data_IF_887093481435
#
_entry.id   IF_887093481435
#
_cell.length_a   1.000
_cell.length_b   1.000
_cell.length_c   1.000
_cell.angle_alpha   90.00
_cell.angle_beta   90.00
_cell.angle_gamma   90.00
#
_symmetry.space_group_name_H-M   'P 1'
#
loop_
_entity.id
_entity.type
_entity.pdbx_description
1 polymer ?
#
# COMPACT_ATOMS: atom_id res chain seq x y z
N UNK A 1 -21.31 -2.10 -8.01
CA UNK A 1 -20.87 -2.40 -9.00
C UNK A 1 -19.29 -2.77 -8.50
N UNK A 2 -18.40 -3.42 -8.60
CA UNK A 2 -16.79 -3.63 -8.44
C UNK A 2 -15.98 -2.56 -8.82
N UNK A 3 -15.18 -1.97 -7.70
CA UNK A 3 -14.44 -0.91 -7.39
C UNK A 3 -13.21 -1.26 -7.47
N UNK A 4 -11.69 -1.07 -8.13
CA UNK A 4 -10.82 -0.77 -7.67
C UNK A 4 -10.11 0.48 -7.30
N UNK A 5 -10.37 0.67 -6.25
CA UNK A 5 -9.12 2.04 -5.92
C UNK A 5 -7.62 1.86 -5.21
N UNK A 6 -6.92 2.61 -6.13
CA UNK A 6 -5.30 2.44 -5.50
C UNK A 6 -5.06 3.83 -5.51
N UNK A 7 -4.36 4.17 -3.84
CA UNK A 7 -3.54 4.81 -3.44
C UNK A 7 -1.87 4.35 -3.46
N UNK A 8 -0.82 5.17 -4.08
CA UNK A 8 0.35 5.48 -4.44
C UNK A 8 0.87 5.38 -2.90
N UNK A 9 2.30 4.81 -2.91
CA UNK A 9 2.88 5.21 -1.97
C UNK A 9 4.17 7.07 -2.11
N UNK A 10 4.95 6.66 -1.25
CA UNK A 10 5.32 8.72 -1.21
C UNK A 10 6.24 8.65 -2.66
N UNK A 11 6.70 10.10 -2.33
CA UNK A 11 7.82 10.31 -4.15
C UNK A 11 6.49 10.95 -5.13
N UNK A 12 7.51 12.09 -5.41
CA UNK A 12 6.63 12.62 -7.09
C UNK A 12 6.42 11.34 -7.92
N UNK A 13 5.00 11.24 -8.10
CA UNK A 13 4.97 10.86 -9.51
C UNK A 13 4.74 10.48 -11.17
N UNK A 14 4.27 10.49 -12.03
CA UNK A 14 3.99 10.39 -13.41
C UNK A 14 2.64 11.30 -13.41
N UNK A 15 2.59 12.07 -14.61
CA UNK A 15 1.22 12.79 -14.44
C UNK A 15 0.04 11.58 -13.89
N UNK A 16 -1.30 12.21 -13.58
CA UNK A 16 -2.15 11.02 -13.20
C UNK A 16 -2.65 9.69 -14.09
N UNK A 17 -3.32 10.72 -15.11
CA UNK A 17 -3.44 9.34 -16.14
C UNK A 17 -2.61 8.30 -16.90
N UNK A 18 -0.97 8.89 -16.98
CA UNK A 18 -0.34 7.97 -17.23
C UNK A 18 0.32 6.87 -16.35
N UNK A 19 0.49 7.50 -15.05
CA UNK A 19 0.49 6.25 -13.90
C UNK A 19 -0.58 5.71 -13.42
N UNK A 20 -1.98 5.93 -14.30
CA UNK A 20 -2.65 5.12 -14.08
C UNK A 20 -2.70 4.19 -14.60
N UNK A 21 -2.40 4.64 -15.93
CA UNK A 21 -2.10 3.35 -17.02
C UNK A 21 -1.08 2.35 -16.75
N UNK A 22 -0.05 2.62 -16.23
CA UNK A 22 1.49 2.03 -16.21
C UNK A 22 0.55 1.64 -15.07
N UNK A 23 -0.26 1.59 -13.60
CA UNK A 23 -0.64 0.69 -12.83
C UNK A 23 -1.45 -0.16 -12.86
N UNK A 24 -2.28 0.05 -13.59
CA UNK A 24 -3.26 -0.59 -14.65
C UNK A 24 -2.50 -1.83 -15.34
N UNK A 25 -1.45 -1.60 -16.15
CA UNK A 25 -0.79 -2.27 -16.89
C UNK A 25 -0.30 -3.69 -16.02
N UNK A 26 0.06 -3.03 -14.94
CA UNK A 26 1.12 -4.09 -14.56
C UNK A 26 -0.28 -4.47 -13.30
N UNK A 27 -1.24 -4.38 -12.88
CA UNK A 27 -2.02 -5.00 -12.00
C UNK A 27 -3.07 -6.30 -13.56
N UNK A 28 -3.42 -5.79 -14.11
CA UNK A 28 -3.73 -6.89 -15.36
C UNK A 28 -2.67 -7.93 -15.64
N UNK A 29 -1.30 -7.60 -15.90
CA UNK A 29 -0.24 -8.77 -16.00
C UNK A 29 -0.16 -9.50 -14.66
N UNK A 30 -0.15 -8.88 -13.42
CA UNK A 30 -0.26 -9.83 -12.24
C UNK A 30 -1.20 -10.72 -11.90
N UNK A 31 -2.56 -10.17 -12.26
CA UNK A 31 -3.90 -11.56 -12.33
C UNK A 31 -3.96 -12.08 -13.83
N UNK A 32 -2.97 -11.89 -14.66
CA UNK A 32 -3.04 -12.62 -15.95
C UNK A 32 -1.98 -13.89 -15.77
N UNK A 33 -0.97 -13.72 -14.91
CA UNK A 33 -0.28 -14.92 -14.51
C UNK A 33 -0.53 -15.74 -14.01
N UNK A 34 -1.67 -15.53 -12.94
CA UNK A 34 -2.69 -16.35 -12.32
C UNK A 34 -4.20 -16.87 -12.63
N UNK A 35 -4.43 -15.88 -13.44
CA UNK A 35 -6.23 -15.95 -13.83
C UNK A 35 -6.23 -15.56 -15.22
N UNK A 36 -5.93 -16.25 -16.15
CA UNK A 36 -6.41 -15.33 -17.27
C UNK A 36 -7.50 -14.69 -17.68
N UNK A 37 -8.36 -15.66 -17.06
CA UNK A 37 -10.06 -15.53 -17.53
C UNK A 37 -10.23 -14.15 -16.43
N UNK A 38 -10.31 -13.98 -15.21
CA UNK A 38 -10.37 -12.81 -14.86
C UNK A 38 -9.37 -11.55 -15.57
N UNK A 39 -8.33 -11.77 -15.78
CA UNK A 39 -7.47 -10.77 -16.43
C UNK A 39 -8.13 -10.00 -17.60
N UNK A 40 -8.72 -10.95 -18.47
CA UNK A 40 -9.33 -10.88 -20.26
C UNK A 40 -11.04 -9.78 -19.20
N UNK A 41 -11.51 -9.82 -18.39
CA UNK A 41 -12.69 -9.91 -17.48
C UNK A 41 -12.18 -7.87 -17.29
N UNK A 42 -11.42 -8.04 -16.49
CA UNK A 42 -10.75 -6.39 -16.12
C UNK A 42 -10.07 -5.98 -16.66
N UNK A 43 -9.70 -6.11 -17.89
CA UNK A 43 -9.12 -5.68 -18.86
C UNK A 43 -10.35 -5.18 -19.93
N UNK A 44 -11.23 -5.28 -19.59
CA UNK A 44 -12.67 -4.81 -20.23
C UNK A 44 -13.26 -3.42 -19.84
N UNK A 45 -12.86 -3.66 -18.55
CA UNK A 45 -13.30 -2.71 -17.56
C UNK A 45 -12.12 -1.76 -17.11
N UNK A 46 -11.68 -0.80 -17.78
CA UNK A 46 -10.77 -0.10 -16.92
C UNK A 46 -11.13 1.20 -15.96
N UNK A 47 -12.65 1.22 -16.08
CA UNK A 47 -13.63 2.24 -15.68
C UNK A 47 -13.75 1.82 -13.93
N UNK A 48 -13.27 0.59 -13.85
CA UNK A 48 -13.37 -0.15 -12.53
C UNK A 48 -12.52 0.23 -11.72
N UNK A 49 -11.39 0.82 -12.49
CA UNK A 49 -9.64 1.11 -11.83
C UNK A 49 -9.63 2.43 -11.10
N UNK A 50 -9.38 3.46 -10.33
CA UNK A 50 -9.54 4.44 -9.62
C UNK A 50 -7.77 4.35 -9.51
N UNK A 51 -7.14 5.60 -9.54
CA UNK A 51 -6.40 5.98 -8.67
C UNK A 51 -6.21 7.61 -8.37
N UNK A 52 -6.06 7.13 -6.47
CA UNK A 52 -6.16 8.66 -5.93
C UNK A 52 -4.51 9.33 -5.76
N UNK A 53 -4.36 10.18 -6.59
CA UNK A 53 -3.60 10.93 -6.67
C UNK A 53 -2.92 12.08 -6.40
N UNK A 54 -2.68 11.83 -5.44
CA UNK A 54 -2.32 12.44 -4.17
C UNK A 54 -1.14 13.16 -3.95
N UNK A 55 0.02 12.82 -5.02
CA UNK A 55 1.42 13.01 -4.90
C UNK A 55 1.61 14.20 -5.04
N UNK A 56 1.03 15.18 -6.25
CA UNK A 56 1.45 16.19 -6.66
C UNK A 56 0.63 17.26 -5.65
N UNK A 57 -0.20 17.21 -4.61
CA UNK A 57 -0.82 18.27 -4.05
C UNK A 57 0.47 18.17 -2.81
N UNK A 58 0.62 16.85 -2.66
CA UNK A 58 1.98 16.75 -1.46
C UNK A 58 3.08 17.54 -2.12
N UNK A 59 3.89 16.80 -3.30
CA UNK A 59 5.37 17.07 -3.49
C UNK A 59 5.23 18.93 -4.09
N UNK A 60 3.97 19.29 -5.41
CA UNK A 60 4.11 19.92 -6.29
C UNK A 60 4.91 20.11 -7.58
N UNK A 61 5.04 18.53 -7.51
CA UNK A 61 6.03 18.20 -8.87
C UNK A 61 5.43 16.94 -9.04
N UNK A 62 5.84 16.68 -10.83
CA UNK A 62 5.63 15.46 -11.92
C UNK A 62 7.24 14.87 -11.53
N UNK A 63 7.28 13.35 -11.49
CA UNK A 63 8.19 13.20 -11.74
C UNK A 63 8.22 12.54 -13.38
N UNK A 64 9.21 12.33 -14.65
CA UNK A 64 9.24 11.61 -15.80
C UNK A 64 8.80 10.54 -15.81
N UNK A 65 8.11 10.29 -17.11
CA UNK A 65 7.76 8.60 -16.45
C UNK A 65 8.39 8.12 -17.68
N UNK A 66 9.81 8.78 -18.50
CA UNK A 66 10.64 7.70 -19.19
C UNK A 66 11.44 6.78 -18.44
N UNK A 67 12.34 7.49 -17.34
CA UNK A 67 13.27 6.43 -16.72
C UNK A 67 12.33 5.44 -16.37
N UNK A 68 11.18 5.36 -15.70
CA UNK A 68 10.20 4.02 -15.51
C UNK A 68 9.90 3.13 -16.52
N UNK A 69 9.76 3.48 -17.87
CA UNK A 69 8.90 3.07 -18.71
C UNK A 69 10.00 1.65 -19.04
N UNK A 70 11.10 1.30 -19.62
CA UNK A 70 11.82 0.26 -19.97
C UNK A 70 11.87 -0.99 -19.03
N UNK A 71 12.13 0.00 -17.35
CA UNK A 71 12.10 -1.29 -16.57
C UNK A 71 10.61 -1.81 -16.21
N UNK A 72 9.39 -1.30 -16.59
CA UNK A 72 8.09 -1.44 -16.63
C UNK A 72 8.17 -2.68 -17.64
N UNK A 73 8.53 -2.13 -19.34
CA UNK A 73 8.08 -3.74 -20.25
C UNK A 73 9.16 -4.78 -19.50
N UNK A 74 10.53 -4.52 -19.05
CA UNK A 74 11.45 -5.44 -18.49
C UNK A 74 10.49 -6.20 -17.66
N UNK A 75 9.85 -6.02 -16.30
CA UNK A 75 9.06 -6.33 -15.54
C UNK A 75 8.20 -7.21 -15.67
N UNK A 76 7.14 -6.90 -17.09
CA UNK A 76 5.94 -7.45 -17.52
C UNK A 76 6.68 -8.42 -18.79
N UNK A 77 7.62 -8.35 -19.15
CA UNK A 77 8.53 -9.58 -20.03
C UNK A 77 8.99 -10.53 -19.49
N UNK A 78 9.17 -10.40 -17.74
CA UNK A 78 9.77 -11.34 -16.84
C UNK A 78 8.80 -12.20 -16.10
N UNK A 79 9.04 -13.52 -16.16
CA UNK A 79 7.60 -14.50 -16.24
C UNK A 79 7.82 -14.41 -14.16
N UNK A 80 8.64 -13.92 -13.63
CA UNK A 80 8.82 -14.20 -11.72
C UNK A 80 10.36 -13.57 -11.31
N UNK A 81 10.83 -13.64 -10.15
CA UNK A 81 11.91 -13.48 -9.85
C UNK A 81 13.12 -14.08 -10.52
N UNK A 82 13.79 -13.97 -10.63
CA UNK A 82 14.98 -14.30 -10.83
C UNK A 82 15.84 -14.69 -9.61
N UNK A 83 16.90 -16.63 -9.94
CA UNK A 83 17.75 -16.36 -8.32
C UNK A 83 19.02 -15.45 -8.54
N UNK A 84 19.18 -14.34 -8.98
CA UNK A 84 19.87 -13.27 -8.59
C UNK A 84 18.92 -12.13 -7.67
N UNK A 85 17.53 -12.14 -8.32
CA UNK A 85 16.91 -11.18 -7.42
C UNK A 85 16.67 -11.86 -6.04
N UNK A 86 16.36 -13.06 -6.05
CA UNK A 86 15.91 -13.65 -4.50
C UNK A 86 17.24 -13.45 -3.93
N UNK A 87 18.27 -13.57 -4.47
CA UNK A 87 19.58 -13.77 -3.58
C UNK A 87 19.93 -12.29 -3.04
N UNK A 88 19.60 -11.19 -3.93
CA UNK A 88 19.93 -9.56 -3.75
C UNK A 88 18.89 -9.25 -2.83
N UNK A 89 17.39 -9.86 -2.88
CA UNK A 89 16.25 -9.46 -1.95
C UNK A 89 16.95 -10.01 -0.31
N UNK A 90 17.23 -10.88 -0.40
CA UNK A 90 17.32 -11.63 0.85
C UNK A 90 18.86 -11.36 1.41
N UNK A 91 19.62 -10.94 0.68
CA UNK A 91 21.16 -10.31 0.90
C UNK A 91 21.21 -9.69 2.76
N UNK A 92 22.35 -10.31 2.96
CA UNK A 92 22.48 -10.23 4.59
C UNK A 92 22.66 -8.25 5.12
N UNK A 93 23.15 -7.79 4.11
CA UNK A 93 23.20 -6.14 4.11
C UNK A 93 21.42 -5.72 4.87
N UNK A 94 20.82 -6.00 4.06
CA UNK A 94 19.16 -5.80 4.18
C UNK A 94 18.91 -6.12 5.74
N UNK A 95 19.55 -7.70 6.09
CA UNK A 95 19.39 -8.36 7.32
C UNK A 95 19.60 -7.04 8.51
N UNK A 96 20.91 -6.43 8.23
CA UNK A 96 21.83 -5.61 9.12
C UNK A 96 20.84 -4.63 9.19
N UNK A 97 20.70 -3.55 8.05
CA UNK A 97 19.83 -2.70 7.97
C UNK A 97 18.60 -2.87 9.01
N UNK A 98 17.63 -4.28 8.22
CA UNK A 98 16.69 -3.94 9.16
C UNK A 98 16.89 -4.12 11.21
N UNK A 99 17.40 -4.53 11.11
CA UNK A 99 18.31 -4.44 12.74
C UNK A 99 18.09 -3.72 13.15
N UNK A 100 18.98 -2.65 12.63
CA UNK A 100 19.47 -0.81 12.93
C UNK A 100 18.05 -0.17 13.14
N UNK A 101 17.42 -0.51 11.54
CA UNK A 101 16.06 0.10 11.69
C UNK A 101 14.77 -0.36 12.71
N UNK A 102 14.79 -1.53 13.21
CA UNK A 102 13.81 -1.83 14.30
C UNK A 102 14.24 -1.61 15.46
N UNK A 103 15.44 -1.29 15.72
CA UNK A 103 15.99 -0.65 16.57
C UNK A 103 15.78 0.57 16.94
N UNK A 104 15.66 1.94 15.85
CA UNK A 104 15.06 3.12 15.53
C UNK A 104 13.64 3.11 15.44
N UNK A 105 13.08 2.17 15.24
CA UNK A 105 11.41 2.27 15.50
C UNK A 105 11.24 2.14 16.72
N UNK A 106 11.46 1.13 17.56
CA UNK A 106 11.48 1.01 18.91
C UNK A 106 11.78 2.08 19.89
N UNK A 107 12.75 2.72 19.54
CA UNK A 107 13.45 3.56 20.15
C UNK A 107 13.96 5.15 19.23
N UNK A 108 12.98 6.10 19.72
CA UNK A 108 12.66 7.23 18.77
C UNK A 108 14.12 8.07 18.85
N UNK A 109 14.74 7.98 19.89
CA UNK A 109 16.28 8.61 20.07
C UNK A 109 17.27 8.08 18.84
N UNK A 110 17.17 7.12 18.75
CA UNK A 110 18.20 6.55 17.49
C UNK A 110 17.83 6.83 16.44
N UNK A 111 16.42 7.19 15.63
CA UNK A 111 16.25 7.64 14.43
C UNK A 111 17.57 8.72 13.75
N UNK A 112 18.00 10.02 15.42
CA UNK A 112 18.82 10.76 14.70
C UNK A 112 20.19 10.20 14.89
N UNK A 113 20.64 8.59 14.91
CA UNK A 113 21.57 8.41 14.89
C UNK A 113 21.87 7.05 13.72
N UNK A 114 20.81 6.70 13.12
CA UNK A 114 20.62 6.36 11.91
C UNK A 114 21.55 7.04 10.70
N UNK A 115 22.43 6.73 10.41
CA UNK A 115 24.07 7.05 9.51
C UNK A 115 23.16 7.43 8.10
N UNK A 116 22.31 6.86 7.79
CA UNK A 116 22.07 7.51 6.07
C UNK A 116 20.65 8.62 6.23
N UNK A 117 21.44 9.68 5.47
CA UNK A 117 20.71 11.04 5.47
C UNK A 117 19.40 10.97 4.82
N UNK A 118 19.04 10.26 3.55
CA UNK A 118 17.88 9.44 2.93
C UNK A 118 16.55 8.97 3.67
N UNK A 119 17.47 8.11 4.79
CA UNK A 119 16.25 7.92 5.60
C UNK A 119 15.76 9.11 6.47
N UNK A 120 16.68 10.13 7.33
CA UNK A 120 16.28 11.31 7.90
C UNK A 120 15.24 12.00 7.40
N UNK A 121 15.57 12.10 5.84
CA UNK A 121 14.94 12.94 4.66
C UNK A 121 13.04 12.18 4.88
N UNK A 122 13.04 10.87 4.46
CA UNK A 122 12.03 10.42 4.21
C UNK A 122 11.19 10.23 6.14
N UNK A 123 11.50 10.24 6.88
CA UNK A 123 10.99 10.42 8.20
C UNK A 123 10.40 11.89 8.13
N UNK A 124 11.50 12.86 7.83
CA UNK A 124 10.80 14.25 7.70
C UNK A 124 9.84 14.59 6.94
N UNK A 125 9.63 13.89 6.35
CA UNK A 125 8.57 13.64 4.30
C UNK A 125 7.54 13.27 5.31
N UNK A 126 7.40 12.14 6.09
CA UNK A 126 6.40 11.60 6.65
C UNK A 126 5.76 12.15 7.62
N UNK A 127 6.62 12.67 8.50
CA UNK A 127 5.97 13.81 9.58
C UNK A 127 4.80 15.08 9.20
N UNK A 128 5.30 15.68 8.02
CA UNK A 128 4.36 16.43 6.95
C UNK A 128 3.00 16.32 6.78
N UNK A 129 2.63 14.52 6.97
CA UNK A 129 1.48 14.57 6.93
C UNK A 129 0.87 14.12 7.88
N UNK A 130 1.72 13.38 8.91
CA UNK A 130 1.22 13.11 10.52
C UNK A 130 0.70 14.51 11.57
N UNK A 131 1.71 15.69 11.34
CA UNK A 131 1.26 16.75 11.90
C UNK A 131 0.06 17.51 11.22
N UNK A 132 -0.47 17.09 9.99
CA UNK A 132 -0.94 17.78 9.14
C UNK A 132 -0.85 19.25 8.51
N UNK A 133 0.29 19.33 8.48
CA UNK A 133 0.89 21.35 8.15
C UNK A 133 0.06 21.11 6.92
N UNK A 134 -0.64 22.70 7.04
CA UNK A 134 -0.86 23.04 5.99
C UNK A 134 -2.16 22.51 5.39
N UNK A 135 -3.08 21.81 6.30
CA UNK A 135 -4.29 20.73 6.29
C UNK A 135 -3.84 20.04 5.10
N UNK A 136 -2.59 19.55 4.88
CA UNK A 136 -2.61 18.84 3.77
C UNK A 136 -2.97 17.26 3.84
N UNK A 137 -2.58 16.55 5.08
CA UNK A 137 -3.29 15.58 5.26
C UNK A 137 -4.75 15.23 5.17
N UNK A 138 -5.67 16.28 5.43
CA UNK A 138 -7.29 16.11 5.51
C UNK A 138 -7.37 16.30 4.11
N UNK A 139 -6.89 17.18 3.26
CA UNK A 139 -6.98 17.54 1.61
C UNK A 139 -6.70 16.16 1.16
N UNK A 140 -5.63 15.56 1.22
CA UNK A 140 -5.16 14.02 0.90
C UNK A 140 -6.08 13.12 1.19
N UNK A 141 -6.69 12.69 2.31
CA UNK A 141 -7.63 11.90 2.74
C UNK A 141 -9.12 12.19 2.29
N UNK A 142 -9.40 13.50 2.05
CA UNK A 142 -10.60 13.94 1.67
C UNK A 142 -10.50 13.11 0.39
N UNK A 143 -9.41 13.15 -1.01
CA UNK A 143 -9.20 12.81 -2.30
C UNK A 143 -9.62 11.63 -2.00
N UNK A 144 -9.76 10.67 -1.35
CA UNK A 144 -9.95 9.45 -0.90
C UNK A 144 -11.36 8.65 -0.37
N UNK A 145 -11.78 9.87 0.78
CA UNK A 145 -12.91 9.93 1.21
C UNK A 145 -14.23 10.35 0.36
N UNK A 146 -14.59 10.70 -0.17
CA UNK A 146 -15.14 11.74 -1.22
C UNK A 146 -15.44 10.31 -2.71
N UNK A 147 -14.66 9.57 -2.98
CA UNK A 147 -15.10 8.36 -3.88
C UNK A 147 -15.67 7.57 -2.94
N UNK A 148 -15.25 6.77 -2.09
CA UNK A 148 -15.48 6.05 -0.88
C UNK A 148 -16.95 6.35 -0.22
N UNK A 149 -16.98 7.62 0.04
CA UNK A 149 -18.33 7.79 -0.05
C UNK A 149 -19.76 7.50 -0.76
N UNK A 150 -19.68 7.77 -2.12
CA UNK A 150 -19.84 7.39 -3.36
C UNK A 150 -20.13 6.16 -3.85
N UNK A 151 -19.22 5.02 -3.50
CA UNK A 151 -19.60 3.65 -3.74
C UNK A 151 -19.90 3.23 -2.39
N UNK A 152 -19.95 3.59 -1.26
CA UNK A 152 -20.66 2.76 -0.52
C UNK A 152 -22.37 3.14 0.02
N UNK A 153 -22.65 4.09 -0.55
CA UNK A 153 -23.85 4.71 -0.88
C UNK A 153 -24.58 4.25 -1.92
N UNK A 154 -23.74 3.66 -3.15
CA UNK A 154 -23.83 2.73 -4.30
C UNK A 154 -23.76 1.31 -4.11
N UNK A 155 -23.81 0.91 -2.87
CA UNK A 155 -23.34 -0.80 -2.53
C UNK A 155 -22.31 -1.55 -3.14
N UNK A 156 -21.60 -0.91 -3.70
CA UNK A 156 -20.64 -0.90 -4.77
C UNK A 156 -19.47 -1.71 -3.66
N UNK A 157 -19.17 -2.95 -4.04
CA UNK A 157 -18.18 -3.93 -3.78
C UNK A 157 -16.43 -3.61 -3.90
N UNK A 158 -15.55 -3.11 -3.06
CA UNK A 158 -14.56 -2.13 -2.91
C UNK A 158 -13.61 -3.13 -2.32
N UNK A 159 -12.11 -3.01 -3.63
CA UNK A 159 -11.18 -3.10 -3.43
C UNK A 159 -9.79 -2.01 -2.88
N UNK A 160 -9.81 -1.73 -2.39
CA UNK A 160 -8.94 -0.92 -1.41
C UNK A 160 -7.49 -1.05 -1.73
N UNK A 161 -6.82 -0.61 -1.95
CA UNK A 161 -4.83 -1.25 -2.35
C UNK A 161 -4.33 0.00 -1.71
N UNK A 162 -3.85 -0.09 -0.74
CA UNK A 162 -2.26 0.77 -0.24
C UNK A 162 -1.11 0.78 -0.24
N UNK A 163 -0.03 1.21 -1.02
CA UNK A 163 1.13 0.45 -1.35
C UNK A 163 1.60 1.86 -0.59
N UNK A 164 2.33 1.08 0.23
CA UNK A 164 3.68 2.20 1.26
C UNK A 164 2.67 3.39 2.15
N UNK A 165 3.23 4.23 2.20
CA UNK A 165 2.34 5.68 2.60
C UNK A 165 1.01 5.64 2.15
N UNK A 166 0.39 4.91 0.89
CA UNK A 166 -0.71 4.97 0.85
C UNK A 166 -1.80 4.04 1.47
N UNK A 167 -0.84 2.87 2.16
CA UNK A 167 -1.62 2.46 3.49
C UNK A 167 -1.97 3.24 4.68
N UNK A 168 -1.31 4.29 5.10
CA UNK A 168 -1.56 5.05 6.17
C UNK A 168 -2.56 6.05 5.37
N UNK A 169 -2.74 6.17 4.05
CA UNK A 169 -3.69 7.57 3.98
C UNK A 169 -5.11 6.31 4.13
N UNK A 170 -4.78 5.48 3.37
CA UNK A 170 -6.04 4.27 3.34
C UNK A 170 -6.57 4.37 4.82
N UNK A 171 -6.05 4.07 5.97
CA UNK A 171 -6.37 3.55 6.78
C UNK A 171 -6.89 4.64 7.60
N UNK A 172 -6.37 5.86 7.69
CA UNK A 172 -6.77 7.29 8.18
C UNK A 172 -8.29 7.33 7.94
N UNK A 173 -7.87 7.42 6.18
CA UNK A 173 -9.77 8.23 5.69
C UNK A 173 -10.46 6.87 6.34
N UNK A 174 -10.40 5.97 6.40
CA UNK A 174 -10.83 4.97 6.61
C UNK A 174 -11.62 5.03 8.30
N UNK A 175 -10.71 5.22 9.14
CA UNK A 175 -10.93 5.35 10.49
C UNK A 175 -11.47 7.19 10.47
N UNK A 176 -11.58 8.10 9.51
CA UNK A 176 -11.97 9.32 9.59
C UNK A 176 -13.55 8.78 9.12
N UNK A 177 -13.74 8.12 8.41
CA UNK A 177 -15.04 8.07 7.33
C UNK A 177 -15.85 7.08 8.55
N UNK A 178 -15.58 6.05 9.47
CA UNK A 178 -16.22 5.21 9.94
C UNK A 178 -16.36 5.81 11.69
N UNK A 179 -15.07 6.47 12.51
CA UNK A 179 -15.69 7.59 13.78
C UNK A 179 -15.67 8.81 13.80
N UNK A 180 -15.51 9.64 12.67
CA UNK A 180 -15.38 11.15 12.14
C UNK A 180 -17.08 11.48 11.38
N UNK A 181 -17.22 10.72 10.41
CA UNK A 181 -18.70 10.70 9.60
C UNK A 181 -19.81 9.85 10.00
N UNK A 182 -19.35 8.93 10.98
CA UNK A 182 -20.36 7.82 11.18
C UNK A 182 -20.94 6.75 10.03
N UNK A 183 -19.82 7.00 8.55
CA UNK A 183 -20.23 6.13 7.84
C UNK A 183 -19.84 5.23 8.16
N UNK A 184 -20.79 3.96 8.26
CA UNK A 184 -20.83 2.69 8.06
C UNK A 184 -20.34 1.49 7.03
N UNK A 185 -20.03 2.40 5.67
CA UNK A 185 -19.64 1.74 4.62
C UNK A 185 -18.56 1.05 4.90
N UNK A 186 -18.03 -0.26 4.43
CA UNK A 186 -17.08 -1.25 4.44
C UNK A 186 -16.50 -1.24 2.86
N UNK A 187 -14.91 -1.73 2.67
CA UNK A 187 -13.87 -1.98 1.41
C UNK A 187 -14.47 -3.60 2.20
N UNK A 188 -14.89 -4.59 0.66
CA UNK A 188 -14.79 -5.91 0.48
C UNK A 188 -13.47 -6.31 1.32
N UNK A 189 -12.41 -5.89 0.88
CA UNK A 189 -10.88 -6.04 1.00
C UNK A 189 -9.93 -5.02 1.24
N UNK A 190 -9.15 -4.41 1.98
CA UNK A 190 -8.31 -3.87 1.92
C UNK A 190 -6.78 -4.63 1.84
N UNK A 191 -6.41 -4.21 0.80
CA UNK A 191 -4.56 -4.72 0.27
C UNK A 191 -3.45 -3.81 0.58
N UNK A 192 -2.75 -3.95 1.36
CA UNK A 192 -1.54 -3.20 2.01
C UNK A 192 -0.46 -3.48 1.55
N UNK A 193 0.21 -2.74 0.58
CA UNK A 193 1.14 -3.66 -0.31
C UNK A 193 2.75 -2.64 0.29
N UNK A 194 3.37 -3.46 0.95
CA UNK A 194 4.96 -2.75 1.45
C UNK A 194 4.90 -1.56 2.50
N UNK A 195 3.57 -2.27 3.54
CA UNK A 195 2.72 -0.91 4.46
C UNK A 195 3.68 -1.38 5.63
N UNK A 196 4.13 0.35 6.16
CA UNK A 196 4.33 0.52 7.02
C UNK A 196 3.65 0.72 8.68
N UNK A 197 2.19 0.05 8.44
CA UNK A 197 1.25 0.33 9.46
C UNK A 197 2.01 -0.54 10.80
N UNK A 198 2.50 -1.71 10.55
CA UNK A 198 3.02 -2.31 11.78
C UNK A 198 4.02 -1.92 12.50
N UNK A 199 4.83 -0.30 11.82
CA UNK A 199 5.83 0.13 12.51
C UNK A 199 5.34 1.20 13.42
N UNK A 200 6.41 0.61 14.61
CA UNK A 200 5.91 1.51 15.65
C UNK A 200 5.67 2.94 15.92
N UNK A 201 6.73 3.58 14.93
CA UNK A 201 6.60 4.59 14.67
C UNK A 201 5.01 5.54 13.59
N UNK A 202 4.99 4.25 13.17
CA UNK A 202 3.77 4.81 12.31
C UNK A 202 2.30 4.10 13.18
N UNK A 203 2.34 3.60 13.69
CA UNK A 203 1.32 3.88 15.04
C UNK A 203 0.71 4.04 15.66
N UNK A 204 2.05 5.16 16.39
CA UNK A 204 1.71 6.07 17.28
C UNK A 204 0.99 7.34 16.98
N UNK A 205 1.38 7.03 15.46
CA UNK A 205 0.84 8.84 15.00
C UNK A 205 -0.63 8.42 14.09
N UNK A 206 -1.22 7.44 13.87
CA UNK A 206 -2.24 6.82 13.30
C UNK A 206 -3.35 7.48 13.79
N UNK A 207 -4.63 8.15 13.37
CA UNK A 207 -5.69 8.58 13.59
C UNK A 207 -6.06 7.13 14.51
N UNK A 208 -6.95 7.51 15.48
CA UNK A 208 -7.56 6.49 16.69
C UNK A 208 -6.45 6.40 17.66
N UNK A 209 -4.42 6.28 16.91
CA UNK A 209 -3.61 5.46 17.96
C UNK A 209 -4.22 6.18 19.23
N UNK A 210 -4.41 7.26 19.68
CA UNK A 210 -4.70 7.93 21.24
C UNK A 210 -5.69 7.53 21.47
N UNK A 211 -6.74 7.47 20.96
CA UNK A 211 -8.28 7.21 21.55
C UNK A 211 -8.51 5.71 22.45
N UNK A 212 -9.66 5.77 22.84
CA UNK A 212 -10.03 5.34 23.73
C UNK A 212 -10.48 3.80 22.91
N UNK A 213 -11.03 3.03 23.90
CA UNK A 213 -10.88 1.35 22.82
C UNK A 213 -12.12 1.29 22.16
N UNK A 214 -13.23 2.20 21.99
CA UNK A 214 -13.89 2.13 21.16
C UNK A 214 -13.88 2.88 20.01
N UNK A 215 -13.23 4.05 19.71
CA UNK A 215 -11.84 4.80 18.85
C UNK A 215 -11.47 4.73 17.91
N UNK A 216 -10.50 4.00 18.62
CA UNK A 216 -9.16 3.09 18.15
C UNK A 216 -8.76 2.78 16.94
N UNK A 217 -9.89 2.05 16.98
CA UNK A 217 -9.93 1.49 15.30
C UNK A 217 -11.19 1.40 14.22
N UNK A 218 -10.98 1.50 13.04
CA UNK A 218 -12.01 1.60 11.77
C UNK A 218 -12.84 0.42 11.76
N UNK A 219 -14.19 0.44 11.52
CA UNK A 219 -15.12 -0.41 11.20
C UNK A 219 -15.06 -0.95 9.87
N UNK A 220 -14.45 0.11 9.38
CA UNK A 220 -14.77 -0.11 7.45
C UNK A 220 -14.19 -0.64 6.90
N UNK A 221 -13.02 -1.89 7.32
CA UNK A 221 -12.36 -2.86 6.51
C UNK A 221 -13.56 -4.99 6.93
N UNK A 222 -13.85 -5.00 5.93
CA UNK A 222 -14.35 -6.20 6.25
C UNK A 222 -13.29 -7.63 6.11
N UNK A 223 -12.02 -7.45 5.40
CA UNK A 223 -11.25 -8.43 5.59
C UNK A 223 -10.07 -7.25 5.33
N UNK A 224 -8.53 -7.89 5.37
CA UNK A 224 -7.81 -7.20 5.26
C UNK A 224 -6.00 -8.04 5.27
N UNK A 225 -5.94 -8.14 3.42
CA UNK A 225 -4.94 -8.86 3.28
C UNK A 225 -3.64 -7.88 3.35
N UNK A 226 -2.64 -7.84 4.48
CA UNK A 226 -1.45 -7.47 4.51
C UNK A 226 0.01 -8.18 3.43
N UNK A 227 0.78 -8.02 2.23
CA UNK A 227 1.44 -8.36 1.63
C UNK A 227 2.82 -7.39 1.39
N UNK A 228 4.41 -8.20 2.08
CA UNK A 228 5.23 -7.62 2.13
C UNK A 228 6.46 -8.34 1.69
N UNK A 229 7.14 -7.52 0.01
CA UNK A 229 8.45 -8.45 -0.29
C UNK A 229 9.47 -8.83 0.88
N UNK A 230 9.96 -10.20 0.27
CA UNK A 230 11.46 -10.54 1.25
C UNK A 230 12.13 -9.15 0.78
N UNK A 231 12.97 -8.47 1.69
CA UNK A 231 13.68 -7.49 1.15
C UNK A 231 13.13 -6.36 1.79
N UNK A 232 12.06 -5.67 1.53
CA UNK A 232 11.51 -4.27 1.96
C UNK A 232 11.83 -3.86 2.77
N UNK A 233 12.29 -3.46 3.01
CA UNK A 233 12.52 -2.87 4.65
C UNK A 233 11.85 -1.30 5.48
N UNK A 234 10.61 -1.28 4.35
CA UNK A 234 9.75 -0.14 4.77
C UNK A 234 8.51 -0.50 5.62
N UNK A 235 8.71 -2.27 5.48
CA UNK A 235 7.78 -3.40 6.01
C UNK A 235 8.67 -4.19 7.12
N UNK A 236 9.31 -3.08 7.99
CA UNK A 236 10.66 -3.56 9.01
C UNK A 236 9.85 -5.04 9.72
N UNK A 237 8.78 -4.76 10.36
CA UNK A 237 7.31 -5.73 10.82
C UNK A 237 6.98 -5.93 9.34
N UNK A 238 6.75 -7.37 9.39
CA UNK A 238 5.61 -7.55 8.20
C UNK A 238 4.15 -8.08 8.63
N UNK A 239 4.44 -8.54 9.70
CA UNK A 239 3.05 -8.80 10.29
C UNK A 239 1.91 -7.64 10.96
N UNK A 240 1.25 -7.23 10.23
CA UNK A 240 -0.28 -6.24 10.81
C UNK A 240 -1.26 -7.51 11.62
N UNK A 241 -1.91 -8.84 11.72
CA UNK A 241 -2.00 -9.40 12.12
C UNK A 241 -2.26 -9.67 13.34
N UNK A 242 -1.33 -9.35 13.97
CA UNK A 242 -1.06 -9.28 15.62
C UNK A 242 -1.00 -7.98 16.55
N UNK A 243 -0.51 -6.92 15.40
CA UNK A 243 -0.78 -5.47 15.99
C UNK A 243 -1.87 -4.76 16.11
N UNK A 244 -2.78 -5.41 15.09
CA UNK A 244 -4.11 -5.30 14.97
C UNK A 244 -5.36 -6.49 15.36
N UNK A 245 -5.29 -7.12 16.43
CA UNK A 245 -5.66 -8.62 16.62
C UNK A 245 -6.84 -7.91 17.24
N UNK A 246 -6.61 -6.31 18.01
CA UNK A 246 -7.56 -6.28 18.85
C UNK A 246 -8.94 -5.84 17.92
N UNK A 247 -8.90 -5.76 16.58
CA UNK A 247 -9.58 -5.78 15.82
C UNK A 247 -10.78 -6.59 15.72
N UNK A 248 -9.94 -7.92 15.38
CA UNK A 248 -10.84 -9.48 15.21
C UNK A 248 -11.58 -9.58 16.74
N UNK A 249 -11.54 -8.97 17.38
CA UNK A 249 -11.81 -9.16 18.96
C UNK A 249 -12.79 -8.68 19.37
N UNK A 250 -13.01 -7.39 18.79
CA UNK A 250 -14.20 -6.11 18.87
C UNK A 250 -15.08 -6.80 17.48
N UNK A 251 -15.01 -7.41 16.93
CA UNK A 251 -15.98 -8.01 15.61
C UNK A 251 -15.78 -6.95 14.52
N UNK A 252 -14.59 -5.82 14.69
CA UNK A 252 -14.66 -4.88 13.40
C UNK A 252 -14.16 -5.01 12.09
N UNK A 253 -13.37 -6.58 11.99
CA UNK A 253 -13.00 -7.00 10.58
C UNK A 253 -13.37 -8.49 10.81
N UNK A 254 -13.43 -9.24 10.04
CA UNK A 254 -13.89 -10.61 9.39
C UNK A 254 -12.47 -11.31 9.76
N UNK A 255 -11.29 -10.84 8.92
CA UNK A 255 -10.04 -11.55 9.36
C UNK A 255 -9.03 -10.51 8.30
N UNK A 256 -7.61 -10.71 9.67
CA UNK A 256 -6.22 -9.83 8.77
C UNK A 256 -5.18 -10.91 8.92
N UNK A 257 -4.88 -10.69 7.54
CA UNK A 257 -3.75 -12.15 7.07
C UNK A 257 -2.79 -11.51 6.95
N UNK A 258 -1.04 -11.84 6.95
CA UNK A 258 -0.05 -11.70 6.17
C UNK A 258 0.68 -12.74 5.44
N UNK A 259 0.57 -12.03 4.41
CA UNK A 259 1.64 -12.53 3.47
C UNK A 259 2.84 -11.99 3.06
N UNK A 260 3.77 -12.83 3.66
CA UNK A 260 5.45 -11.96 2.90
C UNK A 260 6.55 -13.66 2.77
N UNK A 261 6.00 -14.60 2.76
CA UNK A 261 6.99 -15.84 2.69
C UNK A 261 6.45 -16.16 0.99
N UNK A 262 7.30 -16.12 0.32
CA UNK A 262 7.41 -16.18 -1.36
C UNK A 262 7.34 -15.07 -2.04
N UNK A 263 6.80 -13.96 -1.34
CA UNK A 263 6.85 -12.69 -2.31
C UNK A 263 8.41 -11.97 -2.37
N UNK A 264 8.18 -12.14 -3.80
CA UNK A 264 9.61 -11.23 -4.09
C UNK A 264 9.07 -9.98 -5.21
N UNK A 265 9.32 -8.89 -5.07
CA UNK A 265 9.13 -7.49 -5.48
C UNK A 265 10.80 -7.48 -6.45
N UNK A 266 10.59 -7.95 -7.77
CA UNK A 266 11.98 -8.14 -8.34
C UNK A 266 11.68 -6.70 -9.53
N UNK A 267 11.35 -5.41 -8.93
CA UNK A 267 11.16 -4.34 -10.08
C UNK A 267 12.67 -4.07 -10.31
N UNK A 268 13.51 -4.10 -11.39
CA UNK A 268 15.04 -3.67 -11.47
C UNK A 268 14.59 -2.13 -12.51
N UNK A 269 15.75 -1.27 -11.71
CA UNK A 269 16.03 0.07 -12.70
C UNK A 269 17.76 0.09 -12.45
N UNK A 270 17.99 1.14 -13.46
CA UNK A 270 19.04 1.67 -13.25
C UNK A 270 20.24 1.50 -12.63
N UNK A 271 19.28 1.66 -11.00
CA UNK A 271 20.28 1.81 -9.84
C UNK A 271 20.33 0.33 -9.08
N UNK A 272 19.63 -0.37 -9.64
CA UNK A 272 19.62 -1.61 -9.14
C UNK A 272 18.24 -2.61 -8.82
N UNK A 273 18.09 -3.54 -7.71
CA UNK A 273 16.97 -4.12 -7.64
C UNK A 273 16.11 -2.85 -6.26
N UNK A 274 14.66 -2.93 -6.95
CA UNK A 274 13.58 -2.17 -5.97
C UNK A 274 12.80 -2.79 -5.46
N UNK A 275 13.07 -3.68 -4.27
CA UNK A 275 12.01 -4.66 -3.67
C UNK A 275 10.65 -3.88 -3.06
N UNK A 276 11.16 -2.48 -3.17
CA UNK A 276 9.53 -1.68 -2.85
C UNK A 276 8.90 -1.31 -3.59
N UNK A 277 8.87 -0.99 -4.88
CA UNK A 277 8.32 -0.48 -5.87
C UNK A 277 7.07 -1.02 -6.31
N UNK A 278 6.20 -0.27 -6.26
CA UNK A 278 4.57 -0.45 -6.66
C UNK A 278 4.49 -1.77 -7.18
N UNK A 279 5.14 -1.33 -8.70
CA UNK A 279 5.00 -1.88 -10.16
C UNK A 279 5.06 -3.26 -9.86
N UNK A 280 6.09 -3.38 -9.30
CA UNK A 280 6.97 -4.92 -8.90
C UNK A 280 5.06 -5.63 -7.74
N UNK A 281 5.23 -5.10 -6.98
CA UNK A 281 4.17 -5.19 -6.28
C UNK A 281 2.88 -6.07 -7.16
N UNK A 282 2.78 -5.30 -7.83
CA UNK A 282 1.50 -5.52 -8.86
C UNK A 282 1.52 -6.45 -9.58
N UNK A 283 2.60 -6.82 -10.33
CA UNK A 283 2.70 -7.97 -11.09
C UNK A 283 2.89 -8.95 -10.08
N UNK A 284 2.94 -9.17 -9.06
CA UNK A 284 3.35 -10.42 -8.12
C UNK A 284 2.31 -10.94 -7.95
N UNK A 285 2.44 -12.81 -7.93
CA UNK A 285 1.49 -13.60 -8.54
C UNK A 285 0.68 -13.64 -6.64
N UNK A 286 0.92 -13.51 -5.86
CA UNK A 286 -0.15 -13.36 -4.80
C UNK A 286 -0.48 -12.16 -4.97
N UNK A 287 -0.58 -10.95 -5.23
CA UNK A 287 -1.24 -10.01 -5.31
C UNK A 287 -2.07 -10.31 -6.57
N UNK A 288 -1.50 -10.72 -7.82
CA UNK A 288 -2.49 -11.21 -8.57
C UNK A 288 -4.03 -12.22 -8.29
N UNK A 289 -2.85 -13.44 -7.86
CA UNK A 289 -4.24 -14.57 -6.88
C UNK A 289 -4.80 -13.40 -6.08
N UNK A 290 -4.76 -12.94 -5.16
CA UNK A 290 -5.99 -11.84 -4.21
C UNK A 290 -6.98 -11.30 -4.97
N UNK A 291 -6.62 -10.08 -6.19
CA UNK A 291 -7.12 -9.56 -6.81
C UNK A 291 -8.02 -10.30 -7.86
N UNK A 292 -7.82 -11.62 -8.23
CA UNK A 292 -8.14 -12.52 -8.76
C UNK A 292 -9.73 -13.09 -7.89
N UNK A 293 -9.05 -13.45 -6.82
CA UNK A 293 -10.24 -13.88 -5.96
C UNK A 293 -10.92 -13.17 -5.73
N UNK A 294 -11.08 -12.31 -5.08
CA UNK A 294 -12.09 -10.79 -5.16
C UNK A 294 -12.91 -10.53 -6.17
N UNK A 295 -12.25 -10.65 -7.70
CA UNK A 295 -12.91 -10.24 -8.78
C UNK A 295 -13.99 -11.35 -8.67
N UNK A 296 -13.64 -12.57 -8.49
CA UNK A 296 -14.56 -13.66 -8.93
C UNK A 296 -15.67 -14.32 -7.57
N UNK A 297 -15.38 -14.02 -6.54
CA UNK A 297 -16.36 -13.68 -5.33
C UNK A 297 -17.82 -12.79 -5.62
N UNK A 298 -18.85 -13.96 -5.96
CA UNK A 298 -20.05 -12.95 -5.47
C UNK A 298 -20.58 -12.77 -4.62
N UNK A 299 -20.76 -11.20 -4.62
CA UNK A 299 -21.58 -10.34 -4.02
C UNK A 299 -22.91 -10.64 -2.75
#
# INVERSE_FOLDING_TARGET
MKRIVFIPGKNPKPHPPEHKRLLWRCLVEGVRRVDETTARLLAKDEECFQLIAWNHLYYQQYKSIEADLPAIDALLAKPGPTREDINEASHWHVKTARLLYTLGDYFPIFINLLPDPSVKASIKETERYFHNKDEIADQIREMLKQPLREMFANDDQVLLIGHSMGSIIAWDSLWELWNGEENRGKVDLFLSLGSPLAMEFVRHRLLGARADEAHRYTGSIRRWLNISSVGDLTALDRGVADDYAGMIKAGLVESIHDQYEGVYNYFRNPDGLNVHRSYGYLVNDHVGTAISNWWRQSA
#
